data_IF_938446597445
#
_entry.id   IF_938446597445
#
_cell.length_a   1.000
_cell.length_b   1.000
_cell.length_c   1.000
_cell.angle_alpha   90.00
_cell.angle_beta   90.00
_cell.angle_gamma   90.00
#
_symmetry.space_group_name_H-M   'P 1'
#
loop_
_entity.id
_entity.type
_entity.pdbx_description
1 polymer ?
#
# COMPACT_ATOMS: atom_id res chain seq x y z
N UNK A 1 -51.63 -22.96 -14.31
CA UNK A 1 -50.27 -22.19 -14.25
C UNK A 1 -50.73 -20.98 -14.96
N UNK A 2 -50.99 -19.57 -14.42
CA UNK A 2 -51.36 -18.50 -15.08
C UNK A 2 -49.73 -17.63 -15.31
N UNK A 3 -48.96 -18.08 -16.34
CA UNK A 3 -47.37 -17.30 -16.54
C UNK A 3 -48.11 -15.55 -16.58
N UNK A 4 -47.91 -14.76 -15.84
CA UNK A 4 -47.90 -13.26 -15.68
C UNK A 4 -47.25 -12.65 -16.85
N UNK A 5 -48.09 -11.96 -17.76
CA UNK A 5 -46.76 -11.42 -18.75
C UNK A 5 -45.84 -10.23 -18.17
N UNK A 6 -44.27 -10.64 -18.03
CA UNK A 6 -43.11 -9.86 -17.69
C UNK A 6 -43.34 -8.60 -18.09
N UNK A 7 -43.49 -7.33 -17.73
CA UNK A 7 -43.68 -6.36 -17.83
C UNK A 7 -42.26 -5.67 -18.84
N UNK A 8 -42.09 -5.09 -19.51
CA UNK A 8 -41.03 -4.69 -20.11
C UNK A 8 -40.79 -3.35 -19.14
N UNK A 9 -39.16 -3.53 -19.29
CA UNK A 9 -38.65 -2.89 -18.20
C UNK A 9 -38.94 -1.28 -18.79
N UNK A 10 -39.10 0.03 -17.95
CA UNK A 10 -38.98 1.13 -18.76
C UNK A 10 -37.89 1.85 -18.80
N UNK A 11 -38.00 2.49 -19.82
CA UNK A 11 -36.40 3.63 -20.22
C UNK A 11 -35.62 4.12 -18.97
N UNK A 12 -36.02 4.71 -18.56
CA UNK A 12 -35.76 5.35 -17.37
C UNK A 12 -35.03 4.35 -16.62
N UNK A 13 -35.34 2.95 -16.32
CA UNK A 13 -34.52 2.47 -15.65
C UNK A 13 -33.56 1.38 -16.34
N UNK A 14 -33.80 1.57 -17.76
CA UNK A 14 -32.94 1.29 -18.81
C UNK A 14 -31.39 1.85 -18.81
N UNK A 15 -31.68 3.06 -18.49
CA UNK A 15 -30.72 4.05 -18.62
C UNK A 15 -30.06 4.33 -17.43
N UNK A 16 -30.90 4.40 -16.12
CA UNK A 16 -30.24 4.47 -14.93
C UNK A 16 -29.26 3.35 -14.44
N UNK A 17 -29.23 1.90 -15.06
CA UNK A 17 -28.81 0.84 -14.58
C UNK A 17 -27.34 0.67 -15.75
N UNK A 18 -27.64 1.62 -17.41
CA UNK A 18 -26.32 1.46 -17.54
C UNK A 18 -25.36 2.65 -17.80
N UNK A 19 -26.09 3.59 -16.68
CA UNK A 19 -25.23 5.22 -15.97
C UNK A 19 -24.76 4.41 -15.18
N UNK A 20 -25.29 3.66 -14.29
CA UNK A 20 -24.73 3.87 -12.99
C UNK A 20 -23.52 2.31 -12.86
N UNK A 21 -23.86 1.51 -14.18
CA UNK A 21 -23.02 0.31 -14.19
C UNK A 21 -21.73 1.34 -15.43
N UNK A 22 -21.48 1.84 -16.08
CA UNK A 22 -20.47 2.76 -16.43
C UNK A 22 -19.56 3.49 -15.35
N UNK A 23 -20.41 4.34 -14.43
CA UNK A 23 -20.33 4.75 -12.87
C UNK A 23 -19.10 3.97 -12.15
N UNK A 24 -20.12 2.79 -11.86
CA UNK A 24 -19.29 1.49 -11.14
C UNK A 24 -17.89 1.06 -11.90
N UNK A 25 -17.99 0.75 -13.35
CA UNK A 25 -16.50 0.57 -14.08
C UNK A 25 -15.78 1.73 -13.83
N UNK A 26 -15.99 3.11 -13.96
CA UNK A 26 -15.08 4.11 -13.90
C UNK A 26 -14.31 3.96 -12.48
N UNK A 27 -15.48 3.98 -11.32
CA UNK A 27 -14.70 3.60 -10.11
C UNK A 27 -13.75 2.69 -9.41
N UNK A 28 -14.57 1.33 -10.70
CA UNK A 28 -13.38 0.08 -10.12
C UNK A 28 -12.09 0.32 -10.93
N UNK A 29 -12.27 0.84 -11.79
CA UNK A 29 -10.52 1.20 -12.65
C UNK A 29 -9.94 2.17 -11.90
N UNK A 30 -10.69 3.40 -11.33
CA UNK A 30 -9.55 4.05 -10.84
C UNK A 30 -9.32 3.33 -9.19
N UNK A 31 -10.28 2.92 -8.78
CA UNK A 31 -9.57 1.77 -7.68
C UNK A 31 -8.46 0.63 -7.96
N UNK A 32 -8.32 0.32 -8.96
CA UNK A 32 -7.55 -0.76 -9.76
C UNK A 32 -6.29 -0.06 -9.62
N UNK A 33 -6.40 0.94 -10.52
CA UNK A 33 -5.40 1.53 -10.47
C UNK A 33 -4.56 1.95 -9.17
N UNK A 34 -5.41 2.57 -8.35
CA UNK A 34 -5.06 3.43 -6.62
C UNK A 34 -4.17 2.13 -5.61
N UNK A 35 -4.54 0.82 -6.10
CA UNK A 35 -4.63 -0.52 -4.79
C UNK A 35 -3.21 -0.50 -4.54
N UNK A 36 -2.31 -0.09 -5.29
CA UNK A 36 -1.01 -0.09 -5.07
C UNK A 36 -0.26 1.02 -4.31
N UNK A 37 -0.99 1.96 -4.36
CA UNK A 37 -0.25 3.13 -2.95
C UNK A 37 -0.04 2.60 -1.66
N UNK A 38 -1.40 2.03 -1.27
CA UNK A 38 -1.28 1.79 0.09
C UNK A 38 -0.46 0.61 0.63
N UNK A 39 -0.55 -0.26 -0.40
CA UNK A 39 0.63 -1.01 -0.12
C UNK A 39 2.25 -0.71 0.09
N UNK A 40 2.44 0.54 -0.74
CA UNK A 40 3.74 0.94 -0.95
C UNK A 40 3.31 1.64 0.30
N UNK A 41 2.73 2.20 0.94
CA UNK A 41 3.22 2.59 2.12
C UNK A 41 2.76 1.90 3.36
N UNK A 42 2.49 0.78 3.21
CA UNK A 42 2.59 -0.53 4.58
C UNK A 42 4.20 -0.93 3.98
N UNK A 43 4.64 -0.94 3.16
CA UNK A 43 5.89 -0.98 3.03
C UNK A 43 7.08 -0.19 3.69
N UNK A 44 6.46 1.00 2.85
CA UNK A 44 7.48 2.46 3.71
C UNK A 44 7.37 2.06 5.72
N UNK A 45 6.08 1.97 5.84
CA UNK A 45 6.17 1.49 7.62
C UNK A 45 6.98 0.34 8.11
N UNK A 46 6.67 -0.49 7.23
CA UNK A 46 7.35 -1.77 7.70
C UNK A 46 9.24 -1.20 8.07
N UNK A 47 9.54 -0.87 6.47
CA UNK A 47 11.04 -0.02 6.73
C UNK A 47 11.12 0.84 7.89
N UNK A 48 10.39 1.49 8.00
CA UNK A 48 10.53 2.53 9.02
C UNK A 48 10.33 1.48 10.88
N UNK A 49 9.77 1.22 11.25
CA UNK A 49 9.78 -0.28 11.89
C UNK A 49 10.64 -1.13 12.53
N UNK A 50 11.34 -1.33 11.07
CA UNK A 50 12.60 -2.43 11.27
C UNK A 50 13.61 -1.03 11.93
N UNK A 51 13.90 0.25 11.00
CA UNK A 51 14.92 0.69 11.62
C UNK A 51 14.69 1.50 12.85
N UNK A 52 13.57 1.68 12.75
CA UNK A 52 13.38 2.11 14.68
C UNK A 52 13.45 1.59 15.82
N UNK A 53 13.15 -0.16 15.50
CA UNK A 53 13.43 -1.68 16.10
C UNK A 53 15.00 -1.84 16.63
N UNK A 54 16.07 -1.55 15.26
CA UNK A 54 17.06 -1.47 14.98
C UNK A 54 17.91 -0.90 15.74
N UNK A 55 17.23 0.57 16.23
CA UNK A 55 18.13 1.57 17.09
C UNK A 55 17.31 1.19 18.53
N UNK A 56 16.78 0.53 19.04
CA UNK A 56 16.09 0.27 20.05
C UNK A 56 17.01 -1.18 20.88
N UNK A 57 17.21 -2.00 19.66
CA UNK A 57 17.58 -3.06 20.17
C UNK A 57 19.31 -2.77 20.30
N UNK A 58 19.80 -2.09 19.43
CA UNK A 58 21.15 -1.37 19.32
C UNK A 58 21.80 -0.56 20.85
N UNK A 59 20.48 0.09 21.44
CA UNK A 59 20.68 0.92 22.33
C UNK A 59 20.53 0.20 23.96
N UNK A 60 19.55 -0.97 23.91
CA UNK A 60 19.14 -1.55 25.02
C UNK A 60 20.29 -2.65 25.30
N UNK A 61 21.04 -2.37 26.51
CA UNK A 61 22.75 -3.42 26.64
C UNK A 61 22.15 -4.78 27.36
N UNK A 62 20.21 -4.54 27.37
CA UNK A 62 19.95 -5.71 28.32
C UNK A 62 19.16 -7.02 26.89
N UNK A 63 19.39 -6.41 25.93
CA UNK A 63 18.61 -7.37 24.57
C UNK A 63 20.21 -6.49 23.44
N UNK A 64 21.29 -6.29 23.62
CA UNK A 64 22.55 -5.74 22.53
C UNK A 64 23.54 -7.04 23.35
N UNK A 65 23.13 -8.56 23.60
CA UNK A 65 23.90 -9.38 23.87
C UNK A 65 25.25 -9.73 23.27
N UNK A 66 25.13 -8.60 21.73
CA UNK A 66 26.13 -9.54 20.29
C UNK A 66 27.56 -8.19 21.17
N UNK A 67 28.34 -8.52 21.34
CA UNK A 67 29.86 -7.91 21.78
C UNK A 67 30.22 -7.27 20.82
N UNK A 68 30.74 -6.16 20.93
CA UNK A 68 31.57 -4.97 20.28
C UNK A 68 32.96 -5.60 19.91
N UNK A 69 33.06 -5.46 18.44
CA UNK A 69 32.31 -4.33 17.54
C UNK A 69 31.28 -5.22 16.88
N UNK A 70 30.94 -6.51 16.60
CA UNK A 70 29.89 -7.16 15.93
C UNK A 70 28.24 -6.88 16.17
N UNK A 71 27.97 -6.04 17.39
CA UNK A 71 26.85 -5.16 16.82
C UNK A 71 26.69 -4.19 16.75
N UNK A 72 27.72 -3.10 16.36
CA UNK A 72 28.04 -1.87 15.57
C UNK A 72 28.08 -2.67 13.74
N UNK A 73 28.59 -3.61 13.62
CA UNK A 73 28.47 -4.09 11.83
C UNK A 73 26.93 -4.53 12.00
N UNK A 74 26.25 -5.19 12.79
CA UNK A 74 24.88 -5.81 12.29
C UNK A 74 24.10 -4.48 12.21
N UNK A 75 24.14 -3.52 13.23
CA UNK A 75 23.58 -2.31 13.21
C UNK A 75 23.94 -1.54 11.96
N UNK A 76 25.19 -1.52 11.40
CA UNK A 76 25.21 -0.62 10.40
C UNK A 76 24.64 -1.44 9.09
N UNK A 77 24.70 -2.62 8.88
CA UNK A 77 24.63 -3.58 7.96
C UNK A 77 22.71 -3.11 7.79
N UNK A 78 22.15 -3.65 8.87
CA UNK A 78 20.71 -3.04 8.98
C UNK A 78 19.82 -2.10 8.63
N UNK A 79 20.74 -0.73 8.69
CA UNK A 79 21.12 0.41 8.58
C UNK A 79 20.64 0.66 6.91
N UNK A 80 21.81 0.21 6.28
CA UNK A 80 22.77 0.15 5.32
C UNK A 80 21.54 -0.45 4.60
N UNK A 81 20.96 -1.37 4.64
CA UNK A 81 20.11 -2.37 3.90
C UNK A 81 18.64 -1.24 3.38
N UNK A 82 17.82 -1.03 5.06
CA UNK A 82 17.13 -0.43 5.34
C UNK A 82 16.77 1.32 4.45
N UNK A 83 18.48 1.98 3.69
CA UNK A 83 18.04 3.26 3.49
C UNK A 83 18.23 2.45 2.34
N UNK A 84 18.79 1.54 1.41
CA UNK A 84 18.99 0.88 0.12
C UNK A 84 17.58 0.63 -0.79
N UNK A 85 16.93 -0.10 0.47
CA UNK A 85 15.31 -0.58 0.37
C UNK A 85 14.46 0.81 0.37
N UNK A 86 14.52 1.73 0.90
CA UNK A 86 13.80 2.98 0.84
C UNK A 86 13.97 3.58 -0.06
N UNK A 87 15.35 3.36 -1.00
CA UNK A 87 16.07 4.27 -2.07
C UNK A 87 14.71 3.59 -3.40
N UNK A 88 14.57 2.41 -3.30
CA UNK A 88 13.53 1.44 -4.38
C UNK A 88 12.37 2.16 -4.57
N UNK A 89 11.69 2.89 -3.36
CA UNK A 89 10.11 3.00 -3.34
C UNK A 89 10.27 4.71 -4.04
N UNK A 90 11.86 5.26 -4.08
CA UNK A 90 11.63 6.46 -4.60
C UNK A 90 10.89 6.95 -5.80
N UNK A 91 10.80 6.02 -6.99
CA UNK A 91 9.91 6.21 -8.22
C UNK A 91 8.41 6.59 -7.69
N UNK A 92 7.97 5.67 -6.52
CA UNK A 92 6.41 6.09 -6.37
C UNK A 92 6.35 7.42 -4.98
N UNK A 93 7.34 8.33 -4.47
CA UNK A 93 7.45 9.33 -4.17
C UNK A 93 7.19 10.23 -4.92
N UNK A 94 8.14 9.89 -5.91
CA UNK A 94 7.64 10.90 -7.57
C UNK A 94 6.31 10.80 -7.66
N UNK A 95 6.04 9.67 -7.85
CA UNK A 95 4.74 9.73 -8.87
C UNK A 95 3.27 10.50 -7.92
N UNK A 96 3.64 10.05 -6.27
CA UNK A 96 2.97 11.30 -4.85
C UNK A 96 2.88 12.50 -5.39
N UNK A 97 4.07 13.14 -5.64
CA UNK A 97 4.17 14.41 -5.60
C UNK A 97 3.58 14.74 -6.97
N UNK A 98 3.17 14.17 -8.16
CA UNK A 98 2.85 14.63 -9.17
C UNK A 98 1.47 14.64 -9.27
N UNK A 99 0.77 14.05 -8.19
CA UNK A 99 -0.58 14.03 -8.24
C UNK A 99 -1.61 15.33 -7.13
N UNK A 100 -0.98 15.87 -6.75
CA UNK A 100 -0.59 16.96 -5.73
C UNK A 100 -0.61 18.05 -6.60
#
# INVERSE_FOLDING_TARGET
MKSHPKKAPSTWEVLNSVTFGEVIRHQLQKMKKDWRMPLLWLVELILAIVLAGSIAIYLDPEVNVVPAPWNVVAFVIVLGISIYLYGFTRPFRVARRMQK
#
